data_IF_644022801082
#
_entry.id   IF_644022801082
#
_cell.length_a   1.000
_cell.length_b   1.000
_cell.length_c   1.000
_cell.angle_alpha   90.00
_cell.angle_beta   90.00
_cell.angle_gamma   90.00
#
_symmetry.space_group_name_H-M   'P 1'
#
loop_
_entity.id
_entity.type
_entity.pdbx_description
1 polymer ?
#
# COMPACT_ATOMS: atom_id res chain seq x y z
N UNK A 1 0.57 65.34 31.75
CA UNK A 1 0.17 64.93 30.67
C UNK A 1 0.47 64.91 29.43
N UNK A 2 2.24 65.59 28.98
CA UNK A 2 2.67 64.99 27.81
C UNK A 2 3.34 63.87 28.15
N UNK A 3 4.01 63.07 29.49
CA UNK A 3 4.49 61.78 29.71
C UNK A 3 3.43 60.95 29.50
N UNK A 4 2.20 60.86 29.46
CA UNK A 4 1.00 60.22 29.41
C UNK A 4 0.75 59.90 27.96
N UNK A 5 0.84 60.79 27.21
CA UNK A 5 0.88 60.92 25.77
C UNK A 5 2.07 59.88 25.14
N UNK A 6 2.76 60.69 25.59
CA UNK A 6 3.96 59.53 24.90
C UNK A 6 4.37 58.27 25.10
N UNK A 7 3.71 57.74 26.40
CA UNK A 7 3.98 56.26 26.70
C UNK A 7 2.75 55.72 25.76
N UNK A 8 1.40 56.19 25.61
CA UNK A 8 0.71 55.71 24.77
C UNK A 8 1.02 55.38 22.90
N UNK A 9 1.90 56.73 22.83
CA UNK A 9 2.34 56.24 21.37
C UNK A 9 3.45 54.95 21.07
N UNK A 10 4.37 55.48 22.36
CA UNK A 10 5.14 54.34 22.03
C UNK A 10 4.70 52.44 22.33
N UNK A 11 3.26 52.45 23.30
CA UNK A 11 2.52 51.54 22.89
C UNK A 11 2.08 50.98 21.56
N UNK A 12 1.42 52.00 21.18
CA UNK A 12 0.80 51.30 19.89
C UNK A 12 1.63 51.44 18.83
N UNK A 13 2.89 52.24 18.75
CA UNK A 13 4.03 51.45 17.76
C UNK A 13 4.44 50.07 18.24
N UNK A 14 4.91 49.91 19.26
CA UNK A 14 4.97 49.01 19.34
C UNK A 14 3.67 47.35 19.42
N UNK A 15 2.80 47.99 19.66
CA UNK A 15 1.23 47.00 19.50
C UNK A 15 1.50 46.97 17.70
N UNK A 16 1.79 48.30 17.16
CA UNK A 16 1.64 47.77 15.50
C UNK A 16 2.85 47.12 14.71
N UNK A 17 4.08 46.78 15.45
CA UNK A 17 5.05 46.92 14.87
C UNK A 17 5.29 44.88 15.05
N UNK A 18 4.70 44.32 16.51
CA UNK A 18 4.10 43.16 16.60
C UNK A 18 2.97 42.67 15.57
N UNK A 19 2.04 43.29 15.63
CA UNK A 19 0.65 42.76 14.54
C UNK A 19 1.95 42.97 13.00
N UNK A 20 2.16 43.93 13.09
CA UNK A 20 3.29 43.53 11.31
C UNK A 20 3.87 42.54 11.17
N UNK A 21 5.00 42.03 12.31
CA UNK A 21 5.16 40.61 12.42
C UNK A 21 4.74 39.72 12.14
N UNK A 22 3.60 39.25 13.25
CA UNK A 22 2.41 38.27 13.57
C UNK A 22 2.17 38.22 11.90
N UNK A 23 1.46 38.70 11.47
CA UNK A 23 0.59 38.76 9.64
C UNK A 23 1.63 38.79 8.59
N UNK A 24 3.15 38.90 8.78
CA UNK A 24 4.06 38.84 7.85
C UNK A 24 4.17 37.00 8.35
N UNK A 25 4.49 36.50 9.31
CA UNK A 25 4.50 35.10 9.74
C UNK A 25 3.54 34.43 9.16
N UNK A 26 2.49 34.67 9.58
CA UNK A 26 1.00 34.05 9.27
C UNK A 26 0.80 34.16 7.85
N UNK A 27 0.72 35.22 6.99
CA UNK A 27 0.46 34.99 5.33
C UNK A 27 1.79 34.91 4.48
N UNK A 28 2.75 34.46 4.82
CA UNK A 28 4.05 33.87 4.63
C UNK A 28 4.18 32.34 4.57
N UNK A 29 3.66 31.78 5.89
CA UNK A 29 4.73 30.67 6.12
C UNK A 29 4.47 29.88 4.89
N UNK A 30 5.11 28.82 4.98
CA UNK A 30 4.22 27.82 3.64
C UNK A 30 4.17 26.47 4.44
N UNK A 31 3.36 25.93 5.58
CA UNK A 31 2.93 25.11 6.40
C UNK A 31 1.30 26.19 6.75
N UNK A 32 0.38 25.54 6.43
CA UNK A 32 -0.82 25.95 6.41
C UNK A 32 -1.18 26.20 7.52
N UNK A 33 -1.59 27.49 8.33
CA UNK A 33 -1.82 28.03 9.67
C UNK A 33 -3.45 28.24 9.72
N UNK A 34 -3.93 27.41 10.98
CA UNK A 34 -5.68 27.81 11.08
C UNK A 34 -5.99 28.11 12.67
N UNK A 35 -7.28 28.08 12.82
CA UNK A 35 -8.03 28.57 14.14
C UNK A 35 -9.29 27.77 13.75
N UNK A 36 -10.19 26.58 14.28
CA UNK A 36 -11.08 26.35 14.00
C UNK A 36 -11.88 26.44 15.17
N UNK A 37 -13.28 26.40 15.39
CA UNK A 37 -14.59 26.60 16.60
C UNK A 37 -14.15 24.78 16.88
N UNK A 38 -14.94 24.82 18.22
CA UNK A 38 -15.04 22.92 18.67
C UNK A 38 -15.98 22.55 17.74
N UNK A 39 -16.82 23.30 16.71
CA UNK A 39 -18.04 22.33 16.04
C UNK A 39 -17.42 22.28 14.89
N UNK A 40 -16.29 22.72 14.84
CA UNK A 40 -15.31 22.09 13.02
C UNK A 40 -15.36 23.08 12.44
N UNK A 41 -15.59 24.56 12.40
CA UNK A 41 -15.72 25.45 11.38
C UNK A 41 -14.27 26.43 11.55
N UNK A 42 -13.71 26.95 10.51
CA UNK A 42 -12.75 27.75 10.45
C UNK A 42 -13.23 29.24 11.16
N UNK A 43 -12.15 29.69 11.74
CA UNK A 43 -12.23 30.73 12.35
C UNK A 43 -11.09 31.63 11.25
N UNK A 44 -10.04 31.19 11.17
CA UNK A 44 -8.91 31.82 10.47
C UNK A 44 -7.99 30.38 9.65
N UNK A 45 -7.57 31.32 8.34
CA UNK A 45 -6.89 30.67 7.54
C UNK A 45 -5.84 31.20 7.33
N UNK A 46 -4.49 30.81 7.03
CA UNK A 46 -3.35 31.19 5.89
C UNK A 46 -3.55 30.97 5.07
N UNK A 47 -2.91 31.85 3.63
CA UNK A 47 -3.21 31.75 2.36
C UNK A 47 -2.18 30.30 1.69
N UNK A 48 -1.33 29.66 3.00
CA UNK A 48 -1.02 28.74 2.17
C UNK A 48 -1.96 27.30 2.94
N UNK A 49 -2.49 27.66 3.68
CA UNK A 49 -3.52 26.46 4.04
C UNK A 49 -4.48 26.56 2.69
N UNK A 50 -5.25 27.71 2.50
CA UNK A 50 -6.27 27.90 1.03
C UNK A 50 -5.48 27.01 -0.08
N UNK A 51 -4.25 27.28 -0.42
CA UNK A 51 -3.58 26.91 -1.45
C UNK A 51 -3.57 25.64 -1.25
N UNK A 52 -3.26 24.83 -0.19
CA UNK A 52 -2.88 23.34 -0.27
C UNK A 52 -4.14 22.83 -0.21
N UNK A 53 -5.00 23.62 0.43
CA UNK A 53 -6.69 22.77 0.01
C UNK A 53 -7.32 23.06 -1.55
N UNK A 54 -6.70 23.80 -2.07
CA UNK A 54 -7.42 23.97 -3.63
C UNK A 54 -7.98 25.59 -3.68
N UNK A 55 -7.95 26.10 -2.55
CA UNK A 55 -8.76 27.60 -2.45
C UNK A 55 -7.91 28.72 -3.26
N UNK A 56 -8.23 29.58 -3.59
CA UNK A 56 -7.79 30.86 -4.44
C UNK A 56 -7.44 31.67 -3.03
N UNK A 57 -8.72 32.08 -2.06
CA UNK A 57 -8.36 32.87 -0.60
C UNK A 57 -8.62 32.05 -0.07
N UNK A 58 -8.19 32.26 1.60
CA UNK A 58 -8.30 31.98 2.85
C UNK A 58 -10.03 32.24 3.29
N UNK A 59 -10.61 33.25 2.60
CA UNK A 59 -12.01 33.78 3.09
C UNK A 59 -13.20 32.90 2.28
N UNK A 60 -12.50 32.37 0.67
CA UNK A 60 -13.19 31.54 0.05
C UNK A 60 -13.18 30.04 0.79
N UNK A 61 -12.10 29.59 1.14
CA UNK A 61 -11.48 28.14 2.40
C UNK A 61 -12.77 28.10 3.39
N UNK A 62 -13.11 29.59 4.11
CA UNK A 62 -13.78 29.89 5.36
C UNK A 62 -15.12 29.71 5.10
N UNK A 63 -15.53 30.25 3.94
CA UNK A 63 -16.68 30.08 3.36
C UNK A 63 -17.08 28.91 3.00
N UNK A 64 -16.91 27.99 2.57
CA UNK A 64 -17.00 26.62 2.00
C UNK A 64 -16.81 25.73 2.60
N UNK A 65 -15.96 25.66 3.67
CA UNK A 65 -15.79 24.33 4.65
C UNK A 65 -16.18 24.86 6.26
N UNK A 66 -17.65 24.97 5.71
CA UNK A 66 -18.71 25.08 7.08
C UNK A 66 -19.10 23.94 7.98
N UNK A 67 -18.24 22.45 7.25
CA UNK A 67 -18.69 21.25 8.35
C UNK A 67 -17.07 20.56 8.15
N UNK A 68 -16.04 21.12 9.33
CA UNK A 68 -14.66 20.00 8.70
C UNK A 68 -14.72 18.44 8.64
N UNK A 69 -15.54 18.15 9.43
CA UNK A 69 -15.94 16.56 9.90
C UNK A 69 -16.44 15.75 8.40
N UNK A 70 -17.40 16.17 7.69
CA UNK A 70 -17.84 15.77 7.05
C UNK A 70 -17.32 15.98 5.22
N UNK A 71 -16.74 17.25 5.15
CA UNK A 71 -16.37 17.69 3.72
C UNK A 71 -14.82 17.66 3.70
N UNK A 72 -14.22 18.27 4.52
CA UNK A 72 -12.85 17.59 4.73
C UNK A 72 -11.72 15.85 4.69
N UNK A 73 -12.79 15.31 5.75
CA UNK A 73 -11.65 14.08 5.66
C UNK A 73 -12.11 12.99 5.11
N UNK A 74 -11.34 11.99 4.27
CA UNK A 74 -11.96 11.16 3.32
C UNK A 74 -12.24 10.20 4.22
N UNK A 75 -11.82 9.53 5.40
CA UNK A 75 -12.22 8.48 6.29
C UNK A 75 -13.18 9.11 7.16
N UNK A 76 -14.27 8.34 7.13
CA UNK A 76 -15.23 8.77 8.27
C UNK A 76 -14.48 8.51 9.86
N UNK A 77 -15.28 9.59 10.72
CA UNK A 77 -14.40 9.23 12.07
C UNK A 77 -13.27 9.75 12.49
N UNK A 78 -12.61 10.51 11.40
CA UNK A 78 -11.37 11.02 11.70
C UNK A 78 -11.25 11.77 12.57
N UNK A 79 -11.75 13.01 11.85
CA UNK A 79 -11.91 14.02 12.73
C UNK A 79 -12.15 14.21 14.42
N UNK A 80 -12.79 12.82 14.91
CA UNK A 80 -13.21 12.62 15.86
C UNK A 80 -12.18 12.32 16.35
N UNK A 81 -11.62 11.58 16.16
CA UNK A 81 -10.04 10.75 16.54
C UNK A 81 -8.99 12.05 16.90
N UNK A 82 -8.92 13.09 15.92
CA UNK A 82 -8.30 14.36 16.34
C UNK A 82 -8.86 15.10 17.19
N UNK A 83 -10.14 15.55 17.33
CA UNK A 83 -10.07 16.50 18.54
C UNK A 83 -10.23 15.40 19.79
N UNK A 84 -10.60 14.27 19.75
CA UNK A 84 -10.51 13.20 21.32
C UNK A 84 -8.66 13.63 21.68
N UNK A 85 -8.27 13.05 20.53
CA UNK A 85 -7.02 13.64 20.95
C UNK A 85 -6.11 14.50 21.54
N UNK A 86 -6.78 15.70 20.84
CA UNK A 86 -6.43 17.17 21.16
C UNK A 86 -6.99 17.40 22.61
N UNK A 87 -8.20 16.66 23.14
CA UNK A 87 -8.80 17.31 24.44
C UNK A 87 -8.36 16.33 25.28
N UNK A 88 -7.94 14.87 24.95
CA UNK A 88 -7.27 14.20 26.32
C UNK A 88 -6.22 14.56 26.33
N UNK A 89 -5.11 15.12 25.41
CA UNK A 89 -3.83 15.78 25.61
C UNK A 89 -3.49 17.15 25.87
N UNK A 90 -4.30 17.52 25.63
CA UNK A 90 -4.01 19.41 25.47
C UNK A 90 -3.46 19.88 23.91
N UNK A 91 -3.17 18.91 23.34
CA UNK A 91 -2.37 18.70 22.05
C UNK A 91 -2.33 17.29 21.12
N UNK A 92 -2.08 17.69 19.53
CA UNK A 92 -2.01 16.52 19.04
C UNK A 92 -0.87 17.01 18.26
N UNK A 93 0.63 16.02 17.99
CA UNK A 93 1.79 16.18 16.83
C UNK A 93 1.69 15.08 16.06
N UNK A 94 1.93 16.05 14.42
CA UNK A 94 1.77 14.95 13.28
C UNK A 94 1.07 14.01 12.86
N UNK A 95 -0.57 14.35 13.16
CA UNK A 95 -1.67 13.73 13.03
C UNK A 95 -1.79 13.74 11.70
N UNK A 96 -1.64 12.37 10.79
CA UNK A 96 -1.25 11.89 9.23
C UNK A 96 -2.91 11.59 8.64
N UNK A 97 -3.42 12.68 8.50
CA UNK A 97 -4.88 11.97 7.44
C UNK A 97 -4.93 12.13 5.75
N UNK A 98 -6.15 11.41 5.21
CA UNK A 98 -6.02 11.99 3.83
C UNK A 98 -6.75 12.70 4.24
N UNK A 99 -7.24 14.15 3.33
CA UNK A 99 -8.10 14.68 3.25
C UNK A 99 -8.67 15.12 1.19
N UNK A 100 -10.13 15.35 1.46
CA UNK A 100 -10.36 16.12 -0.27
C UNK A 100 -9.90 17.37 -0.35
N UNK A 101 -9.55 18.08 -1.50
CA UNK A 101 -9.28 19.48 -1.63
C UNK A 101 -10.75 19.65 -2.58
N UNK A 102 -10.87 20.96 -2.48
CA UNK A 102 -11.87 22.17 -3.66
C UNK A 102 -12.10 21.03 -4.50
N UNK A 103 -11.49 20.42 -5.46
CA UNK A 103 -11.77 19.28 -6.57
C UNK A 103 -11.96 18.02 -6.61
N UNK A 104 -11.95 17.51 -5.15
CA UNK A 104 -12.08 16.41 -4.83
C UNK A 104 -10.88 15.59 -5.07
N UNK A 105 -9.73 15.99 -5.61
CA UNK A 105 -8.73 15.02 -5.24
C UNK A 105 -8.04 14.78 -3.82
N UNK A 106 -7.54 14.25 -3.39
CA UNK A 106 -7.26 13.71 -2.23
C UNK A 106 -5.28 14.05 -2.08
N UNK A 107 -5.01 14.59 -0.91
CA UNK A 107 -4.15 14.87 0.08
C UNK A 107 -3.24 14.15 1.21
N UNK A 108 -2.75 13.39 1.36
CA UNK A 108 -2.28 13.38 2.60
C UNK A 108 -1.71 14.58 3.70
N UNK A 109 -1.98 14.72 4.70
CA UNK A 109 -1.84 16.06 5.38
C UNK A 109 -1.00 15.37 6.71
N UNK A 110 -0.23 16.21 7.28
CA UNK A 110 0.50 15.97 8.63
C UNK A 110 0.03 17.25 9.43
N UNK A 111 -0.79 16.96 10.98
CA UNK A 111 -1.66 18.02 11.08
C UNK A 111 -0.61 18.26 12.62
N UNK A 112 -0.70 18.98 12.84
CA UNK A 112 -0.20 19.75 14.62
C UNK A 112 -1.06 20.63 15.61
N UNK A 113 -1.71 20.24 16.16
CA UNK A 113 -2.83 21.20 16.81
C UNK A 113 -2.82 21.41 18.15
N UNK A 114 -3.27 22.51 18.60
CA UNK A 114 -3.59 22.68 20.54
C UNK A 114 -5.03 23.32 21.07
N UNK A 115 -5.21 23.00 21.85
CA UNK A 115 -6.42 23.40 22.39
C UNK A 115 -6.23 24.59 23.12
N UNK A 116 -7.02 25.60 22.58
CA UNK A 116 -6.93 27.39 23.57
C UNK A 116 -7.95 27.53 24.29
N UNK A 117 -7.61 27.61 25.45
CA UNK A 117 -8.88 27.81 26.71
C UNK A 117 -8.88 29.26 27.62
N UNK A 118 -10.12 29.60 27.59
CA UNK A 118 -10.76 30.47 28.54
C UNK A 118 -10.04 30.34 29.50
N UNK A 119 -8.98 31.27 30.50
CA UNK A 119 -8.09 31.31 31.49
C UNK A 119 -9.36 31.54 32.95
N UNK A 120 -10.20 31.37 32.98
CA UNK A 120 -10.94 31.62 33.69
C UNK A 120 -11.85 30.49 33.69
N UNK A 121 -12.77 30.57 32.96
CA UNK A 121 -13.72 29.16 33.00
C UNK A 121 -13.30 27.97 32.64
N UNK A 122 -12.12 28.25 32.18
CA UNK A 122 -11.54 26.39 31.27
C UNK A 122 -12.63 25.86 30.20
N UNK A 123 -13.20 26.90 29.64
CA UNK A 123 -13.91 26.77 28.48
C UNK A 123 -13.08 26.27 27.48
N UNK A 124 -13.38 25.76 26.08
CA UNK A 124 -12.74 25.47 25.01
C UNK A 124 -12.68 26.84 24.25
N UNK A 125 -12.07 27.22 23.88
CA UNK A 125 -12.04 28.83 22.69
C UNK A 125 -12.11 28.40 21.60
N UNK A 126 -11.08 27.96 21.03
CA UNK A 126 -11.17 27.36 19.96
C UNK A 126 -9.64 26.27 19.49
N UNK A 127 -9.87 25.88 18.52
CA UNK A 127 -8.18 24.89 18.38
C UNK A 127 -7.34 25.75 17.80
N UNK A 128 -6.07 25.55 17.48
CA UNK A 128 -5.06 26.12 16.61
C UNK A 128 -3.99 24.69 16.00
N UNK A 129 -3.67 25.37 15.47
CA UNK A 129 -2.50 24.29 14.96
C UNK A 129 -1.90 24.73 13.14
N UNK A 130 -1.07 23.71 12.53
CA UNK A 130 -0.30 23.99 11.38
C UNK A 130 -1.10 22.44 10.57
N UNK A 131 -0.53 22.97 9.62
CA UNK A 131 -1.34 21.77 8.36
C UNK A 131 0.19 21.47 7.73
N UNK A 132 0.93 20.49 7.19
CA UNK A 132 2.23 20.21 5.86
C UNK A 132 1.15 19.05 5.31
N UNK A 133 1.09 19.53 3.82
CA UNK A 133 1.48 18.83 2.71
C UNK A 133 2.24 17.41 2.77
N UNK A 134 2.10 16.49 3.06
CA UNK A 134 2.60 15.07 2.95
C UNK A 134 2.57 14.62 2.04
N UNK A 135 2.11 14.48 1.12
CA UNK A 135 1.81 13.67 -0.18
C UNK A 135 2.65 13.10 -1.27
N UNK A 136 3.75 13.95 -1.39
CA UNK A 136 5.31 13.39 -1.89
C UNK A 136 6.09 12.59 -0.70
N UNK A 137 5.88 12.40 0.85
CA UNK A 137 6.78 11.89 1.53
C UNK A 137 5.95 10.54 1.52
N UNK A 138 4.74 10.34 1.83
CA UNK A 138 4.00 9.62 1.56
C UNK A 138 3.84 8.27 0.47
N UNK A 139 4.16 9.26 -1.28
CA UNK A 139 4.33 8.27 -2.15
C UNK A 139 5.73 7.84 -2.01
N UNK A 140 6.99 8.48 -1.51
CA UNK A 140 8.33 8.39 -1.83
C UNK A 140 8.51 7.11 -0.24
N UNK A 141 7.88 7.15 0.35
CA UNK A 141 7.64 6.08 1.32
C UNK A 141 6.78 4.52 0.58
N UNK A 142 5.81 4.88 0.36
CA UNK A 142 5.00 3.80 -0.76
C UNK A 142 6.45 3.15 -1.26
N UNK A 143 6.83 3.89 -2.33
CA UNK A 143 8.00 3.11 -3.34
C UNK A 143 8.98 2.62 -2.40
N UNK A 144 9.15 3.50 -1.88
CA UNK A 144 10.61 2.52 -1.08
C UNK A 144 9.83 1.01 -0.30
N UNK A 145 8.63 0.84 -0.01
CA UNK A 145 8.20 0.09 0.64
C UNK A 145 8.53 -1.19 -0.50
N UNK A 146 7.84 -0.91 -1.50
CA UNK A 146 7.17 -1.18 -2.70
C UNK A 146 8.71 -1.99 -3.33
N UNK A 147 9.95 -1.05 -2.97
CA UNK A 147 11.13 -1.99 -4.10
C UNK A 147 11.73 -2.78 -3.14
N UNK A 148 11.51 -2.29 -1.48
CA UNK A 148 12.15 -3.38 -0.40
C UNK A 148 11.58 -5.02 -0.69
N UNK A 149 10.02 -4.43 -0.45
CA UNK A 149 9.47 -5.91 -0.82
C UNK A 149 10.10 -6.39 -2.16
N UNK A 150 9.92 -6.09 -2.91
CA UNK A 150 10.78 -6.69 -4.11
C UNK A 150 12.13 -6.84 -4.08
N UNK A 151 13.08 -6.77 -3.82
CA UNK A 151 14.42 -6.65 -2.96
C UNK A 151 14.20 -8.28 -2.52
N UNK A 152 13.13 -8.10 -1.20
CA UNK A 152 12.90 -9.52 -0.30
C UNK A 152 12.70 -10.55 -0.96
N UNK A 153 12.10 -10.16 -2.10
CA UNK A 153 11.78 -11.98 -2.91
C UNK A 153 12.59 -12.41 -3.82
N UNK A 154 13.49 -11.35 -4.32
CA UNK A 154 14.67 -11.78 -5.22
C UNK A 154 15.84 -12.45 -4.39
N UNK A 155 15.97 -11.87 -2.93
CA UNK A 155 16.65 -12.54 -1.99
C UNK A 155 16.38 -14.25 -1.47
N UNK A 156 15.25 -14.15 -0.99
CA UNK A 156 14.54 -15.14 -0.66
C UNK A 156 14.45 -16.61 -1.39
N UNK A 157 13.92 -16.39 -2.57
CA UNK A 157 14.55 -16.90 -3.96
C UNK A 157 15.55 -17.22 -4.28
N UNK A 158 16.79 -16.62 -4.16
CA UNK A 158 17.83 -17.04 -4.57
C UNK A 158 18.82 -17.87 -3.62
N UNK A 159 18.53 -17.48 -2.66
CA UNK A 159 18.99 -18.36 -0.70
C UNK A 159 18.42 -19.28 -1.50
N UNK A 160 17.07 -19.74 -1.43
CA UNK A 160 16.30 -20.90 -1.60
C UNK A 160 16.89 -21.98 -2.43
N UNK A 161 16.88 -21.24 -3.71
CA UNK A 161 17.78 -22.19 -4.79
C UNK A 161 18.97 -22.59 -4.70
N UNK A 162 19.47 -21.69 -3.59
CA UNK A 162 21.19 -22.05 -3.39
C UNK A 162 21.05 -23.33 -2.45
N UNK A 163 20.05 -22.79 -1.41
CA UNK A 163 20.07 -24.21 -0.28
C UNK A 163 19.76 -25.68 -0.36
N UNK A 164 18.84 -25.41 -1.78
CA UNK A 164 18.44 -27.01 -1.86
C UNK A 164 18.95 -27.31 -3.19
N UNK A 165 18.80 -29.05 -3.42
CA UNK A 165 18.67 -29.56 -4.27
C UNK A 165 18.26 -30.16 -5.51
N UNK A 166 16.79 -30.16 -5.14
CA UNK A 166 15.82 -30.76 -5.98
C UNK A 166 14.72 -29.90 -5.66
N UNK A 167 13.91 -29.43 -7.29
CA UNK A 167 12.23 -28.44 -7.13
C UNK A 167 11.64 -28.81 -5.90
N UNK A 168 11.30 -29.66 -5.83
CA UNK A 168 10.18 -30.52 -4.90
C UNK A 168 10.36 -30.33 -3.66
N UNK A 169 11.84 -29.53 -2.97
CA UNK A 169 12.14 -29.39 -1.68
C UNK A 169 11.64 -27.52 -1.66
N UNK A 170 12.04 -27.18 -3.14
CA UNK A 170 12.29 -25.18 -3.20
C UNK A 170 10.72 -25.07 -3.66
N UNK A 171 10.06 -25.74 -3.83
CA UNK A 171 8.46 -25.18 -4.38
C UNK A 171 7.67 -24.45 -3.11
N UNK A 172 7.28 -25.15 -2.52
CA UNK A 172 6.89 -24.75 -1.04
C UNK A 172 7.44 -23.71 -0.53
N UNK A 173 9.06 -23.69 -0.62
CA UNK A 173 9.98 -22.75 0.33
C UNK A 173 9.56 -21.72 -0.67
N UNK A 174 9.65 -21.34 -1.84
CA UNK A 174 9.60 -20.59 -2.49
C UNK A 174 7.94 -20.14 -2.81
N UNK A 175 7.41 -20.56 -2.91
CA UNK A 175 5.60 -19.86 -2.88
C UNK A 175 5.31 -18.97 -1.23
N UNK A 176 6.07 -19.61 0.22
CA UNK A 176 6.23 -19.30 0.97
C UNK A 176 6.80 -17.81 1.19
N UNK A 177 8.26 -18.09 0.70
CA UNK A 177 9.22 -16.64 0.48
C UNK A 177 8.74 -15.73 -0.14
N UNK A 178 7.60 -15.88 -1.26
CA UNK A 178 6.94 -14.66 -2.05
C UNK A 178 5.90 -14.13 -0.97
N UNK A 179 4.88 -14.91 -0.48
CA UNK A 179 3.70 -14.41 0.08
C UNK A 179 3.90 -14.17 1.24
N UNK A 180 5.26 -14.48 1.92
CA UNK A 180 5.43 -13.11 3.10
C UNK A 180 6.37 -11.77 2.93
N UNK A 181 6.93 -12.44 2.05
CA UNK A 181 8.06 -10.63 1.04
C UNK A 181 6.74 -9.94 0.53
N UNK A 182 5.40 -10.11 0.08
CA UNK A 182 4.96 -9.53 -0.37
C UNK A 182 3.32 -8.88 0.40
N UNK A 183 3.42 -10.05 1.37
CA UNK A 183 2.63 -9.48 2.29
C UNK A 183 1.44 -10.88 1.61
N UNK A 184 1.46 -11.49 1.05
CA UNK A 184 -0.06 -12.44 0.38
C UNK A 184 -0.42 -13.16 1.12
N UNK A 185 -1.35 -13.80 0.90
CA UNK A 185 -2.14 -15.16 2.26
C UNK A 185 -2.11 -16.28 1.66
N UNK A 186 -2.13 -16.48 0.22
CA UNK A 186 -1.79 -18.11 -0.25
C UNK A 186 -1.15 -18.12 -1.51
N UNK A 187 -0.37 -19.46 -1.95
CA UNK A 187 0.03 -19.27 -2.93
C UNK A 187 0.11 -20.69 -3.59
N UNK A 188 0.50 -21.03 -4.50
CA UNK A 188 0.14 -22.66 -5.39
C UNK A 188 1.20 -22.66 -6.32
N UNK A 189 2.37 -23.77 -6.56
CA UNK A 189 2.46 -24.11 -8.06
C UNK A 189 1.85 -25.49 -9.05
N UNK A 190 1.96 -25.35 -9.83
CA UNK A 190 1.50 -25.52 -11.04
C UNK A 190 2.47 -26.43 -11.53
N UNK A 191 2.75 -27.21 -12.00
CA UNK A 191 3.90 -27.97 -13.00
C UNK A 191 3.17 -28.93 -14.16
N UNK A 192 3.25 -28.27 -15.38
CA UNK A 192 3.18 -28.76 -16.53
C UNK A 192 3.17 -30.54 -16.64
N UNK A 193 1.90 -31.52 -16.92
CA UNK A 193 2.29 -32.71 -17.22
C UNK A 193 1.81 -32.87 -18.87
N UNK A 194 3.19 -33.13 -19.09
CA UNK A 194 3.56 -32.85 -20.76
C UNK A 194 2.21 -34.25 -21.62
N UNK A 195 2.40 -35.17 -20.91
CA UNK A 195 1.69 -36.55 -20.94
C UNK A 195 0.40 -36.20 -21.30
N UNK A 196 -0.23 -35.71 -20.06
CA UNK A 196 -1.64 -35.30 -20.14
C UNK A 196 -1.92 -34.32 -21.07
N UNK A 197 -0.95 -32.91 -20.83
CA UNK A 197 -1.27 -31.69 -21.35
C UNK A 197 -2.02 -30.56 -20.56
N UNK A 198 -2.01 -30.99 -18.85
CA UNK A 198 -2.44 -29.98 -18.31
C UNK A 198 -1.42 -29.72 -17.10
N UNK A 199 -2.37 -28.53 -15.94
CA UNK A 199 -1.62 -27.68 -15.19
C UNK A 199 -1.72 -29.11 -13.87
N UNK A 200 -0.82 -29.31 -13.35
CA UNK A 200 -1.50 -30.18 -12.47
C UNK A 200 -0.76 -29.17 -11.01
N UNK A 201 -1.40 -28.83 -9.86
CA UNK A 201 -1.23 -28.51 -8.41
C UNK A 201 0.60 -29.71 -8.06
N UNK A 202 1.18 -29.06 -7.74
CA UNK A 202 2.34 -29.75 -7.16
C UNK A 202 2.76 -28.96 -5.56
N UNK A 203 2.34 -27.71 -5.24
CA UNK A 203 2.57 -27.31 -3.72
C UNK A 203 1.54 -25.97 -3.22
N UNK A 204 1.50 -26.32 -2.38
CA UNK A 204 0.50 -24.56 -1.49
C UNK A 204 1.23 -24.45 -0.63
N UNK A 205 0.62 -22.99 -0.33
CA UNK A 205 1.20 -22.46 0.86
C UNK A 205 0.61 -21.53 1.27
N UNK A 206 -0.23 -21.21 2.61
CA UNK A 206 -1.30 -20.30 2.94
C UNK A 206 -0.58 -19.62 4.27
N UNK A 207 -0.85 -18.44 4.47
CA UNK A 207 -0.45 -17.79 5.77
C UNK A 207 -1.40 -18.80 6.69
N UNK A 208 -0.65 -18.83 8.23
CA UNK A 208 -1.60 -19.44 9.42
C UNK A 208 -2.71 -19.05 9.97
N UNK A 209 -3.16 -17.79 9.42
CA UNK A 209 -4.55 -17.30 9.93
C UNK A 209 -5.48 -17.54 8.63
N UNK A 210 -5.19 -17.72 7.75
CA UNK A 210 -5.99 -18.35 6.58
C UNK A 210 -6.25 -19.27 6.74
N UNK A 211 -7.76 -19.32 6.68
CA UNK A 211 -8.74 -20.49 6.81
C UNK A 211 -9.68 -20.73 5.39
N UNK A 212 -9.49 -21.13 4.35
CA UNK A 212 -10.01 -21.53 3.14
C UNK A 212 -9.76 -22.90 2.70
N UNK A 213 -10.31 -24.16 3.70
CA UNK A 213 -10.51 -25.13 3.33
C UNK A 213 -10.89 -25.34 1.94
N UNK A 214 -12.13 -24.92 1.43
CA UNK A 214 -12.71 -25.31 0.17
C UNK A 214 -11.81 -24.74 -0.82
N UNK A 215 -10.92 -23.25 -0.65
CA UNK A 215 -10.06 -23.09 -1.61
C UNK A 215 -8.77 -24.33 -1.80
N UNK A 216 -8.23 -24.88 -0.41
CA UNK A 216 -7.22 -25.48 -0.55
C UNK A 216 -7.58 -26.86 -1.36
N UNK A 217 -8.43 -27.67 -0.95
CA UNK A 217 -9.72 -28.83 -1.93
C UNK A 217 -9.21 -28.43 -3.11
N UNK A 218 -10.29 -27.46 -3.23
CA UNK A 218 -10.88 -27.45 -4.49
C UNK A 218 -8.98 -26.75 -5.77
N UNK A 219 -8.31 -26.63 -4.77
CA UNK A 219 -6.84 -26.54 -5.58
C UNK A 219 -6.29 -27.75 -6.07
N UNK A 220 -6.09 -28.62 -5.07
CA UNK A 220 -5.83 -29.84 -4.90
C UNK A 220 -6.57 -30.63 -6.20
N UNK A 221 -7.73 -30.74 -6.17
CA UNK A 221 -8.47 -31.57 -7.46
C UNK A 221 -8.67 -30.88 -8.75
N UNK A 222 -8.24 -29.07 -8.85
CA UNK A 222 -8.55 -28.89 -10.02
C UNK A 222 -6.97 -29.25 -10.84
N UNK A 223 -7.47 -28.74 -12.13
CA UNK A 223 -6.15 -29.26 -13.66
C UNK A 223 -6.56 -27.91 -14.68
N UNK A 224 -5.63 -27.45 -14.89
CA UNK A 224 -6.00 -26.39 -16.09
C UNK A 224 -5.37 -26.83 -17.29
N UNK A 225 -6.26 -26.70 -18.37
CA UNK A 225 -6.10 -26.75 -20.25
C UNK A 225 -5.20 -24.94 -20.20
N UNK A 226 -4.54 -25.14 -21.02
CA UNK A 226 -3.80 -23.66 -21.83
C UNK A 226 -5.29 -22.86 -22.12
N UNK A 227 -5.22 -21.64 -21.40
CA UNK A 227 -5.82 -20.64 -21.40
C UNK A 227 -7.20 -20.73 -20.37
N UNK A 228 -7.57 -21.82 -20.03
CA UNK A 228 -8.47 -21.77 -18.77
C UNK A 228 -7.75 -21.26 -17.34
N UNK A 229 -8.77 -20.76 -16.94
CA UNK A 229 -8.14 -19.98 -15.60
C UNK A 229 -6.92 -19.14 -15.16
N UNK A 230 -6.40 -18.68 -14.63
CA UNK A 230 -5.44 -17.74 -13.87
C UNK A 230 -3.90 -18.41 -14.54
N UNK A 231 -3.62 -19.58 -13.96
CA UNK A 231 -2.68 -20.40 -14.79
C UNK A 231 -2.42 -20.77 -16.31
N UNK A 232 -3.81 -21.00 -16.65
CA UNK A 232 -4.02 -21.61 -18.12
C UNK A 232 -3.59 -20.34 -19.23
N UNK A 233 -4.03 -19.20 -18.70
CA UNK A 233 -3.52 -18.31 -19.35
C UNK A 233 -2.25 -17.83 -19.16
N UNK A 234 -1.74 -17.75 -18.09
CA UNK A 234 0.18 -17.52 -18.02
C UNK A 234 0.63 -19.03 -18.88
N UNK A 235 0.03 -20.06 -18.45
CA UNK A 235 0.66 -20.97 -19.86
C UNK A 235 0.74 -20.60 -21.46
N UNK A 236 -0.35 -20.27 -21.75
CA UNK A 236 -1.17 -19.80 -23.43
C UNK A 236 0.17 -18.69 -23.82
N UNK A 237 -0.61 -17.61 -23.08
CA UNK A 237 0.52 -16.40 -23.53
C UNK A 237 2.14 -16.14 -22.82
N UNK A 238 2.34 -17.46 -21.63
CA UNK A 238 3.88 -17.11 -21.27
C UNK A 238 4.16 -16.04 -20.61
N UNK A 239 3.35 -15.23 -20.30
CA UNK A 239 3.42 -13.68 -19.67
C UNK A 239 2.54 -14.10 -18.12
N UNK A 240 2.93 -13.04 -17.58
CA UNK A 240 2.60 -13.09 -16.00
C UNK A 240 1.52 -12.24 -16.03
N UNK A 241 0.42 -12.38 -15.61
CA UNK A 241 -0.87 -11.86 -15.36
C UNK A 241 -0.87 -11.33 -13.81
N UNK A 242 -1.99 -10.17 -13.75
CA UNK A 242 -2.32 -9.73 -12.65
C UNK A 242 -4.28 -9.39 -12.57
N UNK A 243 -4.93 -9.76 -11.45
CA UNK A 243 -6.07 -9.75 -11.58
C UNK A 243 -6.09 -8.79 -9.90
N UNK A 244 -6.85 -7.78 -10.24
CA UNK A 244 -7.26 -6.66 -9.27
C UNK A 244 -8.48 -7.92 -8.42
N UNK A 245 -9.59 -8.36 -8.81
CA UNK A 245 -10.44 -8.95 -8.75
C UNK A 245 -11.02 -10.48 -8.70
N UNK A 246 -10.44 -11.62 -8.18
CA UNK A 246 -10.96 -12.94 -8.82
C UNK A 246 -12.64 -13.02 -8.97
N UNK A 247 -13.12 -12.68 -8.04
CA UNK A 247 -14.48 -12.54 -7.25
C UNK A 247 -15.49 -12.01 -8.88
N UNK A 248 -14.71 -11.32 -9.60
CA UNK A 248 -15.21 -10.66 -11.20
C UNK A 248 -14.78 -11.42 -12.13
N UNK A 249 -13.91 -11.82 -11.99
CA UNK A 249 -13.21 -12.65 -13.27
C UNK A 249 -13.89 -14.16 -13.87
N UNK A 250 -14.98 -13.79 -15.14
CA UNK A 250 -15.38 -14.74 -15.20
C UNK A 250 -14.61 -15.81 -16.11
N UNK A 251 -13.06 -16.10 -16.10
CA UNK A 251 -12.82 -17.36 -16.29
C UNK A 251 -11.47 -17.45 -15.07
N UNK A 252 -12.44 -17.64 -13.94
CA UNK A 252 -11.70 -18.34 -12.61
C UNK A 252 -12.79 -19.21 -11.86
N UNK A 253 -11.76 -20.57 -12.54
CA UNK A 253 -12.90 -21.86 -12.20
C UNK A 253 -12.52 -21.69 -10.42
N UNK A 254 -12.13 -21.19 -9.69
CA UNK A 254 -11.63 -21.10 -8.33
C UNK A 254 -11.73 -19.89 -7.66
N UNK A 255 -12.53 -19.09 -8.65
CA UNK A 255 -12.30 -17.16 -8.03
C UNK A 255 -13.79 -17.11 -7.20
N UNK A 256 -14.62 -18.22 -7.33
CA UNK A 256 -15.61 -18.53 -6.10
C UNK A 256 -15.53 -18.72 -4.68
N UNK A 257 -14.27 -20.12 -4.69
CA UNK A 257 -13.80 -20.56 -3.51
C UNK A 257 -12.85 -19.40 -3.07
N UNK A 258 -12.13 -18.49 -3.97
CA UNK A 258 -11.33 -17.50 -3.42
C UNK A 258 -11.99 -16.13 -3.11
N UNK A 259 -13.07 -16.05 -3.52
CA UNK A 259 -13.65 -14.64 -3.05
C UNK A 259 -14.33 -15.17 -1.24
N UNK A 260 -15.27 -16.43 -1.46
CA UNK A 260 -15.32 -17.09 -0.01
C UNK A 260 -14.69 -17.17 1.10
N UNK A 261 -13.15 -17.60 0.95
CA UNK A 261 -12.08 -17.16 1.72
C UNK A 261 -11.86 -15.72 2.05
N UNK A 262 -12.38 -15.11 1.34
CA UNK A 262 -11.81 -13.28 1.55
C UNK A 262 -10.75 -12.95 0.41
N UNK A 263 -10.45 -13.79 -0.66
CA UNK A 263 -9.09 -13.20 -1.47
C UNK A 263 -10.18 -12.82 -2.69
N UNK A 264 -9.46 -11.69 -3.22
CA UNK A 264 -9.52 -10.74 -3.84
C UNK A 264 -8.37 -10.37 -4.94
N UNK A 265 -7.03 -9.82 -4.75
CA UNK A 265 -6.16 -9.97 -5.79
C UNK A 265 -5.79 -11.46 -6.00
N UNK A 266 -4.93 -11.26 -7.44
CA UNK A 266 -4.45 -12.29 -7.88
C UNK A 266 -3.04 -12.20 -9.17
N UNK A 267 -2.36 -12.93 -8.82
CA UNK A 267 -1.49 -12.54 -9.71
C UNK A 267 -0.76 -13.84 -9.82
N UNK A 268 -0.31 -14.25 -11.47
CA UNK A 268 0.39 -15.65 -11.51
C UNK A 268 1.83 -15.46 -12.81
N UNK A 269 2.87 -15.91 -12.78
CA UNK A 269 3.72 -15.95 -13.67
C UNK A 269 4.26 -17.13 -13.99
N UNK A 270 4.69 -17.56 -15.46
CA UNK A 270 5.49 -19.05 -15.78
C UNK A 270 6.65 -18.97 -15.28
N UNK A 271 7.21 -20.38 -14.74
CA UNK A 271 8.43 -20.49 -14.60
C UNK A 271 8.93 -21.40 -16.27
N UNK A 272 10.30 -20.93 -16.76
CA UNK A 272 10.02 -20.77 -18.25
C UNK A 272 11.96 -21.84 -18.16
N UNK A 273 11.69 -22.46 -19.20
CA UNK A 273 12.92 -23.07 -19.29
C UNK A 273 13.27 -22.75 -20.62
N UNK A 274 14.41 -21.80 -21.34
CA UNK A 274 14.64 -21.70 -22.38
C UNK A 274 13.05 -20.74 -23.12
N UNK A 275 12.32 -21.28 -23.96
CA UNK A 275 11.28 -21.01 -24.32
C UNK A 275 10.04 -21.80 -23.90
N UNK A 276 10.10 -23.22 -23.26
CA UNK A 276 9.31 -24.24 -22.66
C UNK A 276 8.93 -23.53 -21.48
N UNK A 277 7.60 -23.84 -21.28
CA UNK A 277 6.47 -23.68 -19.97
C UNK A 277 6.84 -25.08 -19.05
N UNK A 278 7.08 -25.08 -17.96
CA UNK A 278 7.42 -26.10 -17.20
C UNK A 278 6.24 -26.31 -16.21
N UNK A 279 5.90 -24.74 -15.32
CA UNK A 279 5.14 -24.87 -14.69
C UNK A 279 4.79 -23.22 -14.53
N UNK A 280 3.73 -23.29 -13.51
CA UNK A 280 3.11 -21.40 -13.43
C UNK A 280 2.86 -21.62 -12.04
N UNK A 281 3.26 -20.34 -10.87
CA UNK A 281 3.31 -19.91 -9.69
C UNK A 281 2.09 -18.76 -9.36
N UNK A 282 0.52 -19.08 -8.75
CA UNK A 282 0.05 -18.69 -8.76
C UNK A 282 -0.15 -17.57 -7.45
N UNK A 283 -0.80 -16.67 -7.04
CA UNK A 283 -0.58 -15.88 -5.43
C UNK A 283 -2.12 -15.28 -5.43
N UNK A 284 -2.53 -15.38 -4.01
CA UNK A 284 -3.47 -14.76 -4.38
C UNK A 284 -3.73 -13.81 -2.47
N UNK A 285 -4.56 -12.34 -2.25
CA UNK A 285 -4.48 -11.54 -1.46
C UNK A 285 -5.89 -11.67 -1.02
N UNK A 286 -5.83 -11.26 0.04
CA UNK A 286 -7.00 -10.28 0.81
C UNK A 286 -7.50 -9.22 -0.11
N UNK A 287 -6.35 -8.46 0.19
CA UNK A 287 -6.67 -7.12 -0.35
C UNK A 287 -7.15 -7.12 -2.31
N UNK A 288 -7.31 -5.70 -2.62
CA UNK A 288 -8.04 -5.57 -4.20
C UNK A 288 -6.54 -4.42 -3.88
N UNK A 289 -5.73 -4.90 -4.90
CA UNK A 289 -4.07 -4.27 -5.07
C UNK A 289 -4.24 -3.97 -6.67
N UNK A 290 -3.79 -2.99 -6.86
CA UNK A 290 -3.70 -2.58 -8.29
C UNK A 290 -2.60 -3.29 -9.17
N UNK A 291 -2.33 -3.11 -10.30
CA UNK A 291 -1.36 -4.36 -11.44
C UNK A 291 -0.14 -3.38 -10.60
N UNK A 292 1.19 -4.25 -10.47
CA UNK A 292 2.64 -3.61 -10.26
C UNK A 292 2.99 -4.21 -11.69
N UNK A 293 3.06 -3.44 -12.50
CA UNK A 293 3.83 -4.41 -13.62
C UNK A 293 5.49 -4.46 -13.61
N UNK A 294 6.35 -3.67 -12.20
CA UNK A 294 7.50 -3.80 -12.24
C UNK A 294 7.86 -5.28 -11.10
N UNK A 295 6.63 -5.24 -10.07
CA UNK A 295 6.30 -6.68 -9.44
C UNK A 295 6.30 -8.11 -10.67
N UNK A 296 5.39 -8.07 -11.46
CA UNK A 296 5.23 -8.72 -12.67
C UNK A 296 6.76 -9.19 -13.79
N UNK A 297 7.09 -8.08 -14.02
CA UNK A 297 8.71 -7.83 -14.90
C UNK A 297 9.62 -9.05 -13.49
N UNK A 298 9.66 -8.40 -12.28
CA UNK A 298 11.04 -9.04 -11.74
C UNK A 298 10.35 -10.74 -11.46
N UNK A 299 9.17 -11.09 -10.70
CA UNK A 299 8.33 -11.99 -10.97
C UNK A 299 8.70 -13.47 -12.41
N UNK A 300 8.74 -12.69 -13.38
CA UNK A 300 9.07 -13.45 -14.79
C UNK A 300 10.19 -13.66 -14.98
N UNK A 301 11.08 -12.58 -14.58
CA UNK A 301 12.39 -12.86 -14.74
C UNK A 301 12.76 -14.12 -13.59
N UNK A 302 12.17 -13.98 -12.36
CA UNK A 302 13.13 -15.45 -11.31
C UNK A 302 12.07 -16.40 -12.23
N UNK A 303 10.85 -16.63 -12.59
CA UNK A 303 10.13 -17.66 -13.21
C UNK A 303 11.37 -18.48 -14.04
N UNK A 304 11.91 -17.59 -14.95
CA UNK A 304 13.14 -17.84 -15.47
C UNK A 304 14.21 -18.23 -14.62
N UNK A 305 14.67 -18.19 -13.42
CA UNK A 305 15.91 -18.75 -12.40
C UNK A 305 15.39 -19.67 -12.03
N UNK A 306 14.24 -20.02 -11.76
CA UNK A 306 13.77 -21.30 -11.62
C UNK A 306 13.94 -22.22 -12.08
N UNK A 307 13.24 -21.93 -13.28
CA UNK A 307 13.44 -22.84 -14.54
C UNK A 307 14.75 -23.17 -14.94
N UNK A 308 15.77 -22.25 -14.83
CA UNK A 308 17.25 -22.86 -15.03
C UNK A 308 18.15 -23.33 -13.97
N UNK A 309 17.37 -23.30 -12.50
CA UNK A 309 17.75 -24.19 -11.84
C UNK A 309 16.95 -25.72 -11.64
N UNK A 310 15.74 -25.54 -12.49
CA UNK A 310 15.36 -27.13 -12.57
C UNK A 310 15.93 -28.16 -13.83
N UNK A 311 16.88 -27.29 -14.78
CA UNK A 311 17.60 -28.06 -16.22
C UNK A 311 18.72 -28.11 -15.46
N UNK A 312 19.16 -27.80 -14.64
CA UNK A 312 20.72 -28.12 -13.38
C UNK A 312 20.56 -29.17 -13.24
N UNK A 313 19.38 -29.32 -12.50
CA UNK A 313 19.23 -30.50 -11.67
C UNK A 313 18.60 -31.77 -12.69
N UNK A 314 18.25 -31.51 -13.78
CA UNK A 314 17.66 -32.34 -14.49
C UNK A 314 19.25 -33.07 -15.22
N UNK A 315 20.32 -32.19 -15.73
CA UNK A 315 21.60 -32.60 -16.33
C UNK A 315 22.20 -33.18 -15.28
N UNK A 316 21.99 -32.75 -14.31
CA UNK A 316 23.22 -33.02 -12.85
C UNK A 316 22.37 -34.65 -12.86
N UNK A 317 21.11 -35.11 -12.80
CA UNK A 317 20.64 -36.57 -12.83
C UNK A 317 20.69 -37.70 -13.98
N UNK A 318 20.99 -36.53 -15.36
CA UNK A 318 21.54 -37.64 -16.12
C UNK A 318 22.65 -37.87 -16.37
N UNK A 319 23.72 -37.41 -15.89
CA UNK A 319 25.07 -37.76 -15.87
C UNK A 319 25.14 -38.28 -14.76
N UNK A 320 24.41 -38.61 -13.57
CA UNK A 320 24.56 -39.76 -12.15
C UNK A 320 24.20 -41.15 -13.09
N UNK A 321 23.23 -41.15 -13.71
CA UNK A 321 22.73 -42.13 -14.37
C UNK A 321 23.48 -42.72 -15.25
N UNK A 322 24.22 -42.16 -16.32
CA UNK A 322 25.45 -42.17 -17.15
C UNK A 322 26.42 -42.87 -16.65
N UNK A 323 26.91 -42.56 -15.41
CA UNK A 323 28.09 -42.58 -14.49
C UNK A 323 27.99 -44.41 -14.05
N UNK A 324 26.81 -44.05 -13.77
CA UNK A 324 26.19 -45.85 -13.05
C UNK A 324 26.05 -46.87 -14.05
N UNK A 325 25.81 -46.83 -15.10
CA UNK A 325 25.79 -47.53 -16.54
C UNK A 325 26.93 -47.71 -17.10
N UNK A 326 27.81 -46.76 -17.33
CA UNK A 326 29.29 -47.20 -17.69
C UNK A 326 30.18 -47.54 -16.87
N UNK A 327 29.57 -47.85 -15.49
CA UNK A 327 30.77 -48.83 -14.45
C UNK A 327 30.30 -50.27 -14.29
N UNK A 328 28.79 -51.06 -15.34
CA UNK A 328 28.59 -51.75 -15.07
C UNK A 328 29.10 -52.60 -16.59
#
# INVERSE_FOLDING_TARGET
MNDQLKNNEETLEALRRAEQKYRSIFEHCLEGIFQTTPEGKYISANPALARMYGYDSAEELIADLTDITRQLYVQPGRRDQFIQLVRENGQVLEFESQIYRRGRSVIWISESARVVRDEVSGEVLYYEGMVQDITRRKAAEEERDQANARLSVQYAVARTLAEVRHLGEASKKIVQAICESVGWDFGDMWRLDREANLLRCVDIWHAPEFHAHDLIESTQETTFEAGAGLPGRVWSSRKAFWIPDVGLDPNSPRGMAAAKGGLHGAFAFPIMQGSDLIGVMEFFSRGIHPPDDELLSMLSALGTQIGSFVQREQLANQLARYAETACD
#
